data_IF_518345159832
#
_entry.id   IF_518345159832
#
_cell.length_a   1.000
_cell.length_b   1.000
_cell.length_c   1.000
_cell.angle_alpha   90.00
_cell.angle_beta   90.00
_cell.angle_gamma   90.00
#
_symmetry.space_group_name_H-M   'P 1'
#
loop_
_entity.id
_entity.type
_entity.pdbx_description
1 polymer ?
#
# COMPACT_ATOMS: atom_id res chain seq x y z
N UNK A 1 -36.55 4.90 -48.03
CA UNK A 1 -36.95 4.08 -46.82
C UNK A 1 -37.90 3.11 -46.53
N UNK A 2 -37.22 1.52 -46.81
CA UNK A 2 -37.94 0.72 -46.35
C UNK A 2 -38.49 0.10 -45.08
N UNK A 3 -39.86 -0.11 -45.28
CA UNK A 3 -40.66 -0.42 -43.95
C UNK A 3 -40.09 -1.48 -43.28
N UNK A 4 -39.33 -1.88 -43.14
CA UNK A 4 -38.61 -3.28 -42.10
C UNK A 4 -37.54 -3.24 -41.40
N UNK A 5 -37.29 -1.97 -40.99
CA UNK A 5 -36.68 -1.74 -40.10
C UNK A 5 -36.90 -1.46 -38.81
N UNK A 6 -38.04 -1.88 -38.79
CA UNK A 6 -38.55 -1.61 -36.86
C UNK A 6 -39.46 -3.12 -36.46
N UNK A 7 -38.46 -4.03 -36.66
CA UNK A 7 -38.85 -5.45 -35.80
C UNK A 7 -38.23 -5.37 -34.63
N UNK A 8 -38.66 -5.01 -33.24
CA UNK A 8 -37.45 -5.21 -31.90
C UNK A 8 -36.68 -6.99 -32.30
N UNK A 9 -35.18 -6.40 -32.08
CA UNK A 9 -34.55 -7.01 -32.54
C UNK A 9 -34.40 -8.67 -31.75
N UNK A 10 -34.90 -9.85 -32.76
CA UNK A 10 -34.96 -10.81 -32.58
C UNK A 10 -33.79 -11.82 -31.58
N UNK A 11 -32.59 -11.09 -32.14
CA UNK A 11 -31.21 -11.19 -31.44
C UNK A 11 -31.25 -10.43 -29.83
N UNK A 12 -31.96 -10.00 -29.55
CA UNK A 12 -31.80 -9.34 -28.14
C UNK A 12 -32.40 -10.69 -27.27
N UNK A 13 -31.11 -10.68 -26.20
CA UNK A 13 -31.26 -11.84 -25.45
C UNK A 13 -32.31 -11.35 -24.47
N UNK A 14 -33.39 -12.08 -24.28
CA UNK A 14 -34.28 -11.72 -23.14
C UNK A 14 -33.91 -12.01 -21.99
N UNK A 15 -33.75 -10.96 -20.52
CA UNK A 15 -33.48 -10.74 -19.63
C UNK A 15 -34.03 -12.08 -18.82
N UNK A 16 -32.78 -12.77 -18.30
CA UNK A 16 -33.48 -13.99 -17.07
C UNK A 16 -34.50 -13.64 -16.07
N UNK A 17 -35.96 -14.21 -15.73
CA UNK A 17 -36.16 -14.13 -14.60
C UNK A 17 -35.38 -13.49 -13.47
N UNK A 18 -35.84 -13.00 -12.38
CA UNK A 18 -35.14 -12.32 -11.52
C UNK A 18 -35.01 -13.84 -10.27
N UNK A 19 -35.90 -15.01 -10.74
CA UNK A 19 -35.94 -16.05 -9.82
C UNK A 19 -34.87 -17.71 -10.49
N UNK A 20 -34.61 -17.02 -11.78
CA UNK A 20 -33.68 -17.92 -12.21
C UNK A 20 -32.93 -18.74 -11.52
N UNK A 21 -32.14 -18.37 -10.27
CA UNK A 21 -31.08 -18.97 -9.53
C UNK A 21 -31.61 -20.06 -8.81
N UNK A 22 -32.97 -19.50 -8.19
CA UNK A 22 -33.50 -20.65 -7.71
C UNK A 22 -34.05 -22.30 -8.20
N UNK A 23 -33.87 -21.99 -9.83
CA UNK A 23 -33.41 -23.30 -10.47
C UNK A 23 -32.45 -23.71 -10.77
N UNK A 24 -31.48 -22.78 -10.62
CA UNK A 24 -29.68 -23.68 -10.56
C UNK A 24 -29.51 -23.67 -9.13
N UNK A 25 -29.58 -23.50 -8.18
CA UNK A 25 -29.62 -23.75 -7.05
C UNK A 25 -30.35 -25.09 -6.10
N UNK A 26 -31.83 -24.85 -6.65
CA UNK A 26 -32.60 -25.65 -6.05
C UNK A 26 -32.27 -27.25 -7.28
N UNK A 27 -31.96 -27.03 -7.91
CA UNK A 27 -31.44 -28.49 -9.06
C UNK A 27 -29.81 -29.36 -8.27
N UNK A 28 -29.08 -28.73 -7.58
CA UNK A 28 -28.08 -29.06 -6.80
C UNK A 28 -29.05 -29.89 -5.65
N UNK A 29 -30.14 -29.40 -4.99
CA UNK A 29 -30.24 -29.98 -4.04
C UNK A 29 -31.53 -31.24 -3.79
N UNK A 30 -31.59 -31.94 -5.36
CA UNK A 30 -31.91 -33.35 -5.21
C UNK A 30 -31.40 -34.12 -5.50
N UNK A 31 -30.15 -34.03 -6.03
CA UNK A 31 -29.47 -35.17 -6.23
C UNK A 31 -27.73 -34.75 -6.21
N UNK A 32 -27.39 -34.71 -5.05
CA UNK A 32 -26.32 -35.40 -4.55
C UNK A 32 -26.23 -35.64 -3.02
N UNK A 33 -26.10 -36.58 -2.70
CA UNK A 33 -25.46 -37.67 -1.38
C UNK A 33 -23.69 -37.10 -1.64
N UNK A 34 -23.15 -35.84 -1.56
CA UNK A 34 -22.25 -35.61 -1.58
C UNK A 34 -21.73 -35.96 -0.20
N UNK A 35 -20.93 -37.25 -0.09
CA UNK A 35 -20.47 -38.07 0.75
C UNK A 35 -19.22 -36.64 0.65
N UNK A 36 -19.61 -35.90 1.48
CA UNK A 36 -17.87 -34.98 1.58
C UNK A 36 -16.83 -36.41 1.63
N UNK A 37 -15.96 -35.66 1.02
CA UNK A 37 -15.19 -37.05 1.29
C UNK A 37 -14.50 -36.57 2.64
N UNK A 38 -14.43 -37.59 3.52
CA UNK A 38 -13.85 -37.31 4.88
C UNK A 38 -12.16 -37.01 4.55
N UNK A 39 -11.84 -35.77 4.25
CA UNK A 39 -10.82 -35.33 4.29
C UNK A 39 -9.85 -36.51 4.84
N UNK A 40 -8.84 -37.27 4.25
CA UNK A 40 -7.63 -38.56 5.16
C UNK A 40 -7.22 -37.93 6.37
N UNK A 41 -7.34 -38.24 7.46
CA UNK A 41 -6.77 -37.87 8.59
C UNK A 41 -5.02 -37.42 8.31
N UNK A 42 -4.37 -37.50 7.49
CA UNK A 42 -3.21 -37.76 7.14
C UNK A 42 -3.29 -36.17 6.21
N UNK A 43 -3.88 -36.17 5.80
CA UNK A 43 -3.81 -34.91 4.58
C UNK A 43 -4.48 -33.55 5.74
N UNK A 44 -4.97 -33.96 6.91
CA UNK A 44 -5.63 -32.86 7.60
C UNK A 44 -4.77 -32.16 8.52
N UNK A 45 -3.68 -33.67 8.77
CA UNK A 45 -2.48 -33.10 9.79
C UNK A 45 -1.40 -32.52 8.98
N UNK A 46 -1.36 -33.55 7.99
CA UNK A 46 -0.23 -32.00 7.23
C UNK A 46 -0.44 -30.92 6.65
N UNK A 47 -1.86 -30.36 6.09
CA UNK A 47 -2.21 -28.97 6.32
C UNK A 47 -1.91 -28.57 7.62
N UNK A 48 -2.27 -29.14 8.67
CA UNK A 48 -2.28 -28.46 9.90
C UNK A 48 -0.57 -27.94 10.20
N UNK A 49 -0.09 -29.25 9.87
CA UNK A 49 1.51 -28.89 9.84
C UNK A 49 2.38 -27.70 9.35
N UNK A 50 1.73 -27.81 8.41
CA UNK A 50 2.36 -26.69 7.15
C UNK A 50 1.75 -25.26 7.50
N UNK A 51 0.32 -25.39 8.03
CA UNK A 51 -0.01 -23.87 8.45
C UNK A 51 0.74 -23.40 9.69
N UNK A 52 0.92 -24.21 10.52
CA UNK A 52 1.61 -24.09 11.90
C UNK A 52 3.18 -23.31 11.17
N UNK A 53 3.87 -23.55 10.60
CA UNK A 53 5.24 -23.63 9.94
C UNK A 53 5.01 -22.53 9.06
N UNK A 54 4.55 -22.09 8.55
CA UNK A 54 4.01 -21.06 7.63
C UNK A 54 4.26 -19.92 8.72
N UNK A 55 3.16 -20.25 9.92
CA UNK A 55 3.03 -19.17 10.67
C UNK A 55 3.99 -18.51 11.39
N UNK A 56 4.85 -19.46 11.47
CA UNK A 56 5.85 -19.69 12.32
C UNK A 56 7.13 -18.73 11.61
N UNK A 57 6.94 -18.86 10.06
CA UNK A 57 8.09 -18.24 9.19
C UNK A 57 8.17 -16.48 9.23
N UNK A 58 6.19 -16.71 8.83
CA UNK A 58 5.72 -15.32 8.43
C UNK A 58 6.08 -14.52 9.96
N UNK A 59 6.19 -15.17 11.19
CA UNK A 59 6.26 -14.11 12.19
C UNK A 59 8.09 -13.70 12.32
N UNK A 60 8.47 -15.10 12.27
CA UNK A 60 9.86 -14.82 11.92
C UNK A 60 10.54 -13.25 11.57
N UNK A 61 9.74 -13.34 9.84
CA UNK A 61 10.37 -12.51 8.94
C UNK A 61 9.76 -11.16 9.27
N UNK A 62 8.81 -11.41 9.83
CA UNK A 62 7.79 -10.07 10.25
C UNK A 62 8.87 -9.35 11.96
N UNK A 63 9.28 -9.92 12.54
CA UNK A 63 10.13 -9.72 13.72
C UNK A 63 11.27 -9.32 13.36
N UNK A 64 11.89 -9.89 12.01
CA UNK A 64 13.25 -9.69 11.83
C UNK A 64 13.14 -7.79 11.07
N UNK A 65 12.02 -7.69 10.41
CA UNK A 65 11.50 -6.12 9.67
C UNK A 65 11.42 -5.42 11.14
N UNK A 66 10.83 -5.64 12.13
CA UNK A 66 10.48 -4.59 12.76
C UNK A 66 11.44 -4.67 13.88
N UNK A 67 12.11 -5.27 14.12
CA UNK A 67 12.63 -5.60 15.06
C UNK A 67 14.07 -4.02 14.81
N UNK A 68 14.56 -4.09 13.53
CA UNK A 68 15.43 -2.93 13.43
C UNK A 68 14.80 -1.39 13.12
N UNK A 69 13.83 -1.64 12.70
CA UNK A 69 12.32 -0.40 12.61
C UNK A 69 12.25 -0.09 14.16
N UNK A 70 11.99 -0.65 15.26
CA UNK A 70 11.88 -0.08 16.53
C UNK A 70 12.94 0.10 17.36
N UNK A 71 13.92 -0.98 16.87
CA UNK A 71 15.45 -0.28 17.70
C UNK A 71 15.95 0.96 17.31
N UNK A 72 15.49 1.03 15.92
CA UNK A 72 15.92 2.48 15.69
C UNK A 72 15.69 3.54 15.10
N UNK A 73 14.39 3.82 16.20
CA UNK A 73 13.09 4.54 16.40
C UNK A 73 13.75 5.91 16.72
N UNK A 74 15.52 6.11 17.47
CA UNK A 74 15.97 7.43 16.99
C UNK A 74 16.58 8.06 16.05
N UNK A 75 17.47 7.38 15.22
CA UNK A 75 17.55 7.80 13.95
C UNK A 75 16.42 7.75 12.98
N UNK A 76 15.44 7.36 13.25
CA UNK A 76 14.13 8.04 12.29
C UNK A 76 13.06 8.83 12.90
N UNK A 77 13.54 8.72 14.11
CA UNK A 77 12.53 10.36 14.54
C UNK A 77 13.18 11.69 14.40
N UNK A 78 14.56 11.45 14.90
CA UNK A 78 16.18 12.67 14.10
C UNK A 78 16.11 12.97 12.89
N UNK A 79 15.60 12.26 11.64
CA UNK A 79 15.79 12.49 10.34
C UNK A 79 15.27 13.59 9.80
N UNK A 80 14.09 14.06 10.57
CA UNK A 80 13.19 14.91 9.85
C UNK A 80 13.26 15.98 10.60
N UNK A 81 14.33 15.98 11.45
CA UNK A 81 14.40 17.74 12.70
C UNK A 81 14.69 18.52 11.11
N UNK A 82 14.34 19.44 11.06
CA UNK A 82 14.82 20.88 10.83
C UNK A 82 15.67 21.15 11.89
N UNK A 83 17.34 21.40 11.54
CA UNK A 83 18.12 22.22 12.82
C UNK A 83 17.48 23.26 12.93
N UNK A 84 16.83 23.26 14.54
CA UNK A 84 16.30 23.63 15.13
C UNK A 84 17.05 24.51 15.46
N UNK A 85 18.33 24.70 15.76
CA UNK A 85 19.30 25.92 16.21
C UNK A 85 19.62 26.92 15.42
N UNK A 86 19.18 27.70 15.16
CA UNK A 86 19.15 28.64 14.39
C UNK A 86 20.74 29.57 15.36
N UNK A 87 21.87 28.97 14.27
CA UNK A 87 23.45 29.40 14.99
C UNK A 87 23.31 30.97 14.83
N UNK A 88 22.77 31.54 15.79
CA UNK A 88 23.43 32.92 15.57
C UNK A 88 24.65 34.03 15.47
N UNK A 89 25.55 32.98 15.75
CA UNK A 89 26.72 33.51 15.79
C UNK A 89 27.46 33.33 14.06
N UNK A 90 26.62 32.30 13.49
CA UNK A 90 27.14 31.90 11.86
C UNK A 90 26.45 33.70 11.32
N UNK A 91 24.92 33.57 11.65
CA UNK A 91 24.31 34.56 11.02
C UNK A 91 25.10 36.20 11.49
N UNK A 92 25.47 36.56 12.48
CA UNK A 92 26.44 37.51 12.74
C UNK A 92 27.63 37.46 11.90
N UNK A 93 27.93 36.29 11.80
CA UNK A 93 29.63 36.34 11.25
C UNK A 93 29.29 36.56 9.32
N UNK A 94 28.28 36.08 8.94
CA UNK A 94 27.62 36.40 7.41
C UNK A 94 27.54 38.05 7.61
N UNK A 95 26.67 38.87 8.38
CA UNK A 95 26.52 40.33 8.09
C UNK A 95 27.39 40.66 8.73
N UNK A 96 28.04 40.62 9.03
CA UNK A 96 29.81 41.25 9.95
C UNK A 96 30.77 41.32 8.20
N UNK A 97 30.62 40.12 7.88
CA UNK A 97 31.65 40.18 6.42
C UNK A 97 31.08 40.64 5.54
N UNK A 98 29.68 40.93 4.91
CA UNK A 98 28.88 41.80 3.94
C UNK A 98 29.28 43.26 4.42
N UNK A 99 29.03 43.38 5.50
CA UNK A 99 29.58 44.86 6.31
C UNK A 99 30.91 45.51 6.07
N UNK A 100 31.59 44.15 5.89
CA UNK A 100 33.06 44.58 5.24
C UNK A 100 33.22 44.62 4.07
N UNK A 101 32.83 43.92 3.64
CA UNK A 101 32.76 43.94 2.15
C UNK A 101 32.39 44.99 1.41
N UNK A 102 31.03 45.41 1.72
CA UNK A 102 30.42 46.82 1.19
C UNK A 102 31.65 48.06 1.57
N UNK A 103 31.89 48.17 3.31
CA UNK A 103 33.43 49.43 3.38
C UNK A 103 34.61 49.28 2.46
N UNK A 104 34.61 48.35 2.58
CA UNK A 104 35.97 48.22 1.30
C UNK A 104 35.39 48.42 -0.22
N UNK A 105 34.35 48.10 -0.56
CA UNK A 105 34.25 48.69 -1.96
C UNK A 105 33.53 50.35 -2.35
N UNK A 106 33.29 50.78 -0.59
CA UNK A 106 33.42 51.87 -0.78
C UNK A 106 34.74 52.82 -0.80
N UNK A 107 35.44 52.20 0.38
CA UNK A 107 36.88 52.81 -0.31
C UNK A 107 37.59 52.98 -1.39
N UNK A 108 37.53 51.53 -1.94
CA UNK A 108 37.89 51.56 -2.99
C UNK A 108 37.59 52.17 -4.85
N UNK A 109 36.33 52.28 -4.21
CA UNK A 109 35.71 53.61 -5.25
C UNK A 109 36.20 54.75 -4.80
N UNK A 110 36.31 55.30 -3.45
CA UNK A 110 36.78 56.66 -3.25
C UNK A 110 38.68 56.93 -3.46
N UNK A 111 39.37 55.99 -3.41
CA UNK A 111 40.78 56.06 -3.40
C UNK A 111 41.34 55.93 -4.86
N UNK A 112 40.36 55.85 -5.96
CA UNK A 112 40.40 55.51 -7.58
C UNK A 112 40.22 57.00 -7.91
#
# INVERSE_FOLDING_TARGET
>A
MDPNYCRPNQTCPVPLREDFWEVLVGRESQETNVTNPVPNADVVAEVGRIMTENSSFINKVALKEIAPTATNVEGNQYSNLIDLSFDQNKLLQEEEEKRKRQREKVLAKLLK
#
